data_IF_261768262782
#
_entry.id   IF_261768262782
#
_cell.length_a   1.000
_cell.length_b   1.000
_cell.length_c   1.000
_cell.angle_alpha   90.00
_cell.angle_beta   90.00
_cell.angle_gamma   90.00
#
_symmetry.space_group_name_H-M   'P 1'
#
loop_
_entity.id
_entity.type
_entity.pdbx_description
1 polymer ?
#
# COMPACT_ATOMS: atom_id res chain seq x y z
N UNK A 1 30.38 5.93 6.55
CA UNK A 1 29.79 4.08 6.64
C UNK A 1 28.87 3.79 7.80
N UNK A 2 27.68 4.27 8.19
CA UNK A 2 27.28 3.82 9.81
C UNK A 2 27.22 2.17 9.61
N UNK A 3 27.65 1.75 9.72
CA UNK A 3 27.38 0.37 10.14
C UNK A 3 26.95 0.39 11.69
N UNK A 4 25.13 0.18 11.59
CA UNK A 4 24.92 0.04 13.25
C UNK A 4 24.01 -1.31 13.26
N UNK A 5 24.68 -2.35 13.80
CA UNK A 5 24.49 -3.38 14.05
C UNK A 5 23.57 -2.97 15.81
N UNK A 6 22.04 -2.97 14.90
CA UNK A 6 21.17 -2.63 16.20
C UNK A 6 20.56 -3.67 16.30
N UNK A 7 21.06 -4.30 17.74
CA UNK A 7 21.09 -5.31 18.67
C UNK A 7 19.38 -5.42 18.97
N UNK A 8 18.43 -6.00 18.38
CA UNK A 8 17.39 -6.82 18.67
C UNK A 8 16.81 -7.65 17.79
N UNK A 9 17.38 -8.86 17.62
CA UNK A 9 16.38 -9.83 16.94
C UNK A 9 15.70 -10.12 15.57
N UNK A 10 16.66 -9.08 14.79
CA UNK A 10 16.48 -9.04 13.44
C UNK A 10 17.67 -8.69 13.08
N UNK A 11 18.55 -9.19 12.65
CA UNK A 11 20.16 -9.08 11.95
C UNK A 11 20.03 -8.05 10.78
N UNK A 12 19.45 -6.73 10.82
CA UNK A 12 19.51 -6.01 9.92
C UNK A 12 21.27 -5.40 10.11
N UNK A 13 21.71 -5.47 8.09
CA UNK A 13 22.55 -4.59 8.39
C UNK A 13 21.95 -2.70 7.77
N UNK A 14 21.70 -1.79 8.46
CA UNK A 14 21.47 -0.77 7.35
C UNK A 14 22.49 -0.08 7.41
N UNK A 15 22.43 -0.21 5.84
CA UNK A 15 23.73 0.31 5.35
C UNK A 15 23.42 1.55 4.54
N UNK A 16 23.11 2.92 5.07
CA UNK A 16 23.48 3.87 4.52
C UNK A 16 24.31 4.73 3.93
N UNK A 17 24.54 3.94 2.45
CA UNK A 17 25.71 4.71 1.19
C UNK A 17 25.54 5.92 0.99
N UNK A 18 25.84 6.76 2.45
CA UNK A 18 25.69 7.97 2.15
C UNK A 18 26.58 8.59 0.33
N UNK A 19 26.04 10.21 0.07
CA UNK A 19 26.85 10.37 -1.01
C UNK A 19 28.09 10.42 -1.44
N UNK A 20 29.03 10.01 -0.12
CA UNK A 20 30.46 10.49 -0.11
C UNK A 20 31.18 9.95 -0.56
N UNK A 21 30.87 8.82 -1.47
CA UNK A 21 31.24 7.89 -2.15
C UNK A 21 31.53 7.87 -3.23
N UNK A 22 31.28 8.82 -4.18
CA UNK A 22 31.22 9.14 -5.80
C UNK A 22 32.45 8.91 -6.16
N UNK A 23 33.48 8.55 -6.91
CA UNK A 23 34.46 8.95 -8.68
C UNK A 23 35.53 8.14 -7.92
N UNK A 24 35.94 6.65 -7.90
CA UNK A 24 37.20 6.82 -8.07
C UNK A 24 37.62 5.32 -8.02
N UNK A 25 38.53 4.65 -8.70
CA UNK A 25 38.63 3.31 -8.70
C UNK A 25 39.44 2.27 -7.10
N UNK A 26 39.08 3.68 -6.22
CA UNK A 26 39.66 2.66 -4.73
C UNK A 26 37.88 2.63 -4.32
N UNK A 27 36.94 3.62 -4.50
CA UNK A 27 35.59 3.00 -3.64
C UNK A 27 34.73 2.10 -4.52
N UNK A 28 35.53 1.92 -5.83
CA UNK A 28 34.55 0.22 -6.44
C UNK A 28 35.29 -0.66 -5.78
N UNK A 29 36.53 -0.94 -5.51
CA UNK A 29 36.99 -1.81 -4.84
C UNK A 29 36.93 -2.03 -3.02
N UNK A 30 36.35 -1.12 -2.89
CA UNK A 30 35.80 -0.80 -1.58
C UNK A 30 34.58 -1.54 -1.64
N UNK A 31 33.49 -1.24 -2.46
CA UNK A 31 31.94 -1.79 -2.44
C UNK A 31 31.70 -3.21 -3.01
N UNK A 32 32.92 -3.76 -4.02
CA UNK A 32 33.19 -4.77 -4.23
C UNK A 32 33.59 -6.17 -2.84
N UNK A 33 34.53 -5.26 -2.36
CA UNK A 33 34.92 -6.46 -1.10
C UNK A 33 33.56 -6.35 0.22
N UNK A 34 32.88 -5.11 0.63
CA UNK A 34 32.26 -4.61 0.89
C UNK A 34 31.26 -6.17 0.89
N UNK A 35 30.87 -6.25 -0.42
CA UNK A 35 29.05 -7.05 -0.98
C UNK A 35 30.15 -8.68 -0.46
N UNK A 36 31.66 -9.07 -1.19
CA UNK A 36 32.02 -10.06 0.01
C UNK A 36 31.35 -10.44 1.06
N UNK A 37 32.12 -9.68 1.92
CA UNK A 37 31.78 -9.49 3.31
C UNK A 37 30.20 -9.33 3.66
N UNK A 38 29.53 -9.28 3.00
CA UNK A 38 28.28 -9.07 3.55
C UNK A 38 27.90 -10.41 2.91
N UNK A 39 28.21 -11.25 1.60
CA UNK A 39 27.92 -12.45 1.35
C UNK A 39 28.25 -13.74 2.00
N UNK A 40 29.08 -13.55 2.95
CA UNK A 40 29.97 -14.51 4.03
C UNK A 40 29.32 -14.09 5.34
N UNK A 41 28.63 -13.02 5.50
CA UNK A 41 27.88 -12.46 6.80
C UNK A 41 26.50 -13.26 6.56
N UNK A 42 26.05 -12.92 7.85
CA UNK A 42 24.46 -13.34 8.31
C UNK A 42 23.14 -12.20 7.69
N UNK A 43 23.92 -11.28 7.07
CA UNK A 43 23.12 -9.97 7.06
C UNK A 43 22.19 -10.13 5.48
N UNK A 44 20.64 -10.11 5.84
CA UNK A 44 19.73 -10.75 5.37
C UNK A 44 19.30 -9.58 3.89
N UNK A 45 19.68 -8.38 4.70
CA UNK A 45 18.89 -7.16 4.46
C UNK A 45 19.83 -6.27 3.84
N UNK A 46 19.58 -5.46 2.78
CA UNK A 46 20.35 -4.23 2.30
C UNK A 46 19.27 -2.88 1.97
N UNK A 47 19.28 -2.17 2.63
CA UNK A 47 18.54 -0.62 2.45
C UNK A 47 19.57 0.12 1.77
N UNK A 48 18.95 1.24 0.98
CA UNK A 48 19.29 2.39 0.52
C UNK A 48 20.35 1.98 -0.41
N UNK A 49 20.08 0.92 -1.42
CA UNK A 49 20.82 0.63 -1.90
C UNK A 49 21.39 1.71 -3.20
N UNK A 50 22.21 2.01 -4.12
CA UNK A 50 22.45 2.90 -4.92
C UNK A 50 22.54 2.30 -6.43
N UNK A 51 22.92 0.66 -6.64
CA UNK A 51 23.23 0.73 -8.22
C UNK A 51 23.38 -0.43 -7.71
N UNK A 52 23.26 -1.48 -9.22
CA UNK A 52 23.42 -2.89 -9.25
C UNK A 52 25.32 -3.42 -10.29
N UNK A 53 25.60 -2.37 -10.30
CA UNK A 53 26.88 -2.67 -10.56
C UNK A 53 27.88 -3.54 -9.54
N UNK A 54 27.85 -3.73 -8.73
CA UNK A 54 28.10 -4.51 -7.41
C UNK A 54 27.51 -5.98 -7.52
N UNK A 55 27.33 -6.99 -7.74
CA UNK A 55 26.19 -8.34 -7.71
C UNK A 55 25.77 -8.20 -6.08
N UNK A 56 24.82 -8.13 -6.29
CA UNK A 56 23.51 -8.20 -4.75
C UNK A 56 24.35 -9.80 -4.10
N UNK A 57 24.61 -9.74 -2.67
CA UNK A 57 25.23 -10.81 -2.53
C UNK A 57 23.67 -12.37 -2.52
N UNK A 58 24.55 -13.26 -2.21
CA UNK A 58 23.14 -13.78 -2.44
C UNK A 58 22.17 -13.99 -1.43
N UNK A 59 22.68 -14.18 -0.08
CA UNK A 59 21.73 -14.26 1.40
C UNK A 59 20.81 -13.35 1.66
N UNK A 60 20.75 -12.06 0.26
CA UNK A 60 19.87 -10.70 0.74
C UNK A 60 18.61 -11.17 0.43
N UNK A 61 17.65 -10.84 0.88
CA UNK A 61 15.70 -11.45 0.62
C UNK A 61 15.08 -10.71 0.85
N UNK A 62 16.06 -8.71 1.22
CA UNK A 62 15.04 -8.08 1.46
C UNK A 62 16.23 -6.57 0.66
N UNK A 63 15.87 -6.13 -0.12
CA UNK A 63 16.31 -5.16 -0.31
C UNK A 63 15.41 -3.74 -0.92
N UNK A 64 16.24 -2.47 -0.47
CA UNK A 64 15.52 -1.22 -1.14
C UNK A 64 16.66 -0.35 -1.86
N UNK A 65 15.70 0.13 -2.99
CA UNK A 65 16.82 1.52 -3.53
C UNK A 65 16.05 2.80 -3.10
N UNK A 66 17.19 3.66 -3.38
CA UNK A 66 16.53 5.30 -2.36
C UNK A 66 16.88 6.08 -3.74
N UNK A 67 17.20 7.22 -3.69
CA UNK A 67 17.10 8.68 -3.87
C UNK A 67 17.57 8.72 -5.50
N UNK A 68 18.58 8.27 -5.79
CA UNK A 68 18.82 8.11 -7.71
C UNK A 68 18.69 7.30 -8.37
N UNK A 69 18.84 6.21 -7.55
CA UNK A 69 19.00 4.62 -8.20
C UNK A 69 17.78 4.65 -9.86
N UNK A 70 18.29 4.45 -10.76
CA UNK A 70 17.75 4.27 -12.38
C UNK A 70 18.05 3.18 -13.50
N UNK A 71 18.45 2.83 -12.89
CA UNK A 71 19.46 1.55 -13.21
C UNK A 71 18.89 0.66 -13.94
N UNK A 72 18.92 0.31 -15.10
CA UNK A 72 17.57 -1.11 -16.05
C UNK A 72 18.03 -2.16 -15.23
N UNK A 73 16.44 -2.85 -14.78
CA UNK A 73 16.49 -4.29 -14.38
C UNK A 73 16.63 -5.22 -15.44
N UNK A 74 17.92 -6.43 -15.34
CA UNK A 74 17.49 -7.41 -16.35
C UNK A 74 17.47 -8.46 -15.81
N UNK A 75 17.34 -9.45 -16.13
CA UNK A 75 17.49 -11.50 -15.75
C UNK A 75 18.32 -11.42 -15.00
N UNK A 76 18.14 -12.14 -13.61
CA UNK A 76 19.23 -12.36 -12.61
C UNK A 76 20.29 -10.85 -11.87
N UNK A 77 19.76 -10.01 -12.47
CA UNK A 77 20.18 -8.51 -11.40
C UNK A 77 19.91 -8.88 -9.91
N UNK A 78 18.95 -9.54 -9.93
CA UNK A 78 19.01 -9.71 -7.82
C UNK A 78 19.10 -10.71 -7.93
N UNK A 79 19.21 -11.35 -6.46
CA UNK A 79 19.62 -12.55 -5.63
C UNK A 79 18.51 -13.83 -6.06
N UNK A 80 18.89 -14.56 -6.03
CA UNK A 80 17.46 -15.77 -6.30
C UNK A 80 16.27 -16.09 -5.44
N UNK A 81 17.17 -15.87 -4.10
CA UNK A 81 15.83 -15.82 -2.54
C UNK A 81 15.64 -14.41 -2.29
N UNK A 82 15.07 -13.35 -3.54
CA UNK A 82 14.78 -12.30 -2.95
C UNK A 82 13.47 -12.54 -2.99
N UNK A 83 12.92 -11.81 -1.71
CA UNK A 83 11.33 -11.85 -1.32
C UNK A 83 11.26 -10.08 -0.90
N UNK A 84 11.35 -9.45 -0.64
CA UNK A 84 11.39 -8.07 -0.56
C UNK A 84 11.84 -7.12 -1.28
N UNK A 85 11.73 -6.48 -2.14
CA UNK A 85 12.14 -5.29 -3.23
C UNK A 85 11.56 -3.88 -3.05
N UNK A 86 11.54 -3.07 -2.44
CA UNK A 86 11.68 -1.80 -2.74
C UNK A 86 12.57 -0.62 -3.71
N UNK A 87 12.11 -0.51 -4.75
CA UNK A 87 12.08 1.10 -5.54
C UNK A 87 11.76 2.21 -5.18
N UNK A 88 12.31 3.01 -4.38
CA UNK A 88 11.89 4.47 -3.61
C UNK A 88 12.97 5.44 -4.98
N UNK A 89 12.60 6.46 -4.94
CA UNK A 89 13.52 7.76 -5.52
C UNK A 89 13.46 7.47 -6.99
N UNK A 90 14.15 7.91 -7.90
CA UNK A 90 14.05 8.46 -9.38
C UNK A 90 14.03 7.11 -10.49
N UNK A 91 13.53 6.04 -9.90
CA UNK A 91 13.49 5.03 -10.43
C UNK A 91 12.35 4.95 -11.67
N UNK A 92 13.06 5.05 -13.15
CA UNK A 92 11.80 5.30 -14.14
C UNK A 92 12.27 4.71 -15.68
N UNK A 93 12.41 3.41 -15.09
CA UNK A 93 12.73 2.13 -16.12
C UNK A 93 11.90 1.26 -15.92
N UNK A 94 11.46 0.86 -17.13
CA UNK A 94 10.91 -0.58 -17.88
C UNK A 94 11.33 -2.08 -16.59
N UNK A 95 10.38 -2.39 -16.56
CA UNK A 95 10.46 -3.51 -15.96
C UNK A 95 9.90 -4.67 -16.79
N UNK A 96 10.73 -5.50 -17.38
CA UNK A 96 10.46 -6.25 -18.70
C UNK A 96 10.26 -8.05 -17.53
N UNK A 97 9.46 -8.39 -18.48
CA UNK A 97 9.45 -9.94 -17.71
C UNK A 97 10.63 -10.63 -17.42
N UNK A 98 10.76 -11.42 -16.33
CA UNK A 98 11.67 -12.20 -15.91
C UNK A 98 12.65 -11.14 -15.51
N UNK A 99 12.38 -9.97 -15.20
CA UNK A 99 13.72 -8.89 -14.57
C UNK A 99 13.26 -8.89 -13.38
N UNK A 100 11.97 -8.94 -12.18
CA UNK A 100 12.15 -9.27 -11.33
C UNK A 100 12.20 -11.17 -10.61
N UNK A 101 12.87 -11.64 -9.61
CA UNK A 101 12.84 -12.87 -9.37
C UNK A 101 11.55 -13.61 -8.77
N UNK A 102 11.24 -15.22 -9.20
CA UNK A 102 10.68 -15.64 -8.92
C UNK A 102 9.97 -15.87 -7.39
N UNK A 103 10.82 -15.51 -6.73
CA UNK A 103 10.93 -15.55 -5.03
C UNK A 103 10.13 -14.59 -4.24
N UNK A 104 9.95 -13.44 -5.12
CA UNK A 104 9.57 -12.30 -4.39
C UNK A 104 8.15 -11.98 -3.92
N UNK A 105 7.58 -12.05 -2.75
CA UNK A 105 6.51 -11.82 -2.19
C UNK A 105 5.89 -10.07 -2.08
N UNK A 106 6.97 -9.43 -1.83
CA UNK A 106 6.61 -8.32 -1.81
C UNK A 106 6.92 -6.78 -2.63
N UNK A 107 6.61 -6.38 -3.56
CA UNK A 107 7.10 -5.24 -4.42
C UNK A 107 6.46 -3.68 -4.02
N UNK A 108 7.44 -2.91 -3.99
CA UNK A 108 7.10 -1.68 -3.62
C UNK A 108 7.77 -0.62 -4.48
N UNK A 109 7.02 0.17 -5.54
CA UNK A 109 7.18 0.93 -6.30
C UNK A 109 7.27 2.09 -5.81
N UNK A 110 7.42 3.69 -5.90
CA UNK A 110 7.14 4.96 -5.66
C UNK A 110 6.27 5.54 -7.21
N UNK A 111 7.22 5.70 -8.26
CA UNK A 111 6.76 5.70 -9.84
C UNK A 111 6.71 4.19 -10.78
N UNK A 112 5.22 3.99 -11.47
CA UNK A 112 5.97 3.23 -12.75
C UNK A 112 4.96 3.85 -13.68
N UNK A 113 6.17 3.84 -14.50
CA UNK A 113 6.16 4.87 -15.79
C UNK A 113 5.87 3.64 -17.13
N UNK A 114 5.07 2.77 -17.20
CA UNK A 114 4.70 1.60 -18.00
C UNK A 114 3.79 1.22 -17.75
N UNK A 115 2.83 0.35 -18.86
CA UNK A 115 1.89 -0.95 -19.00
C UNK A 115 2.40 -2.15 -18.71
N UNK A 116 1.87 -2.83 -17.60
CA UNK A 116 2.29 -3.92 -16.64
C UNK A 116 1.66 -5.29 -17.88
N UNK A 117 2.68 -5.47 -18.41
CA UNK A 117 2.32 -6.70 -19.40
C UNK A 117 1.79 -8.00 -18.39
N UNK A 118 0.95 -8.90 -18.77
CA UNK A 118 0.63 -10.01 -18.01
C UNK A 118 2.31 -10.63 -17.80
N UNK A 119 2.74 -11.19 -16.62
CA UNK A 119 4.05 -12.03 -16.39
C UNK A 119 5.45 -11.10 -16.01
N UNK A 120 4.70 -9.40 -15.61
CA UNK A 120 5.87 -8.72 -15.36
C UNK A 120 5.98 -9.08 -13.85
N UNK A 121 5.09 -9.29 -13.36
CA UNK A 121 4.79 -9.60 -11.88
C UNK A 121 4.64 -11.01 -11.49
N UNK A 122 5.78 -11.38 -10.78
CA UNK A 122 6.23 -13.11 -10.36
C UNK A 122 5.11 -13.53 -9.86
N UNK A 123 4.34 -14.83 -9.79
CA UNK A 123 3.27 -15.59 -9.32
C UNK A 123 3.30 -15.68 -7.97
N UNK A 124 4.43 -15.30 -7.34
CA UNK A 124 4.88 -15.54 -6.00
C UNK A 124 4.46 -14.13 -5.12
N UNK A 125 3.84 -13.51 -5.99
CA UNK A 125 3.72 -11.70 -5.29
C UNK A 125 2.55 -12.19 -5.06
N UNK A 126 2.59 -11.25 -3.37
CA UNK A 126 1.58 -11.60 -2.43
C UNK A 126 1.24 -9.93 -2.16
N UNK A 127 2.19 -9.17 -1.73
CA UNK A 127 1.88 -7.81 -1.80
C UNK A 127 2.67 -6.38 -2.73
N UNK A 128 1.71 -5.94 -3.24
CA UNK A 128 2.44 -5.06 -4.77
C UNK A 128 1.33 -3.85 -4.09
N UNK A 129 2.27 -2.36 -4.37
CA UNK A 129 2.46 -1.08 -4.03
C UNK A 129 2.85 0.08 -4.80
N UNK A 130 2.46 0.33 -5.28
CA UNK A 130 2.45 1.92 -5.92
C UNK A 130 2.07 3.03 -5.14
N UNK A 131 2.80 3.98 -5.15
CA UNK A 131 2.89 5.06 -3.83
C UNK A 131 2.43 6.56 -4.64
N UNK A 132 2.97 6.79 -5.68
CA UNK A 132 2.79 8.15 -6.35
C UNK A 132 2.24 8.10 -7.18
N UNK A 133 2.57 7.23 -9.01
CA UNK A 133 2.31 7.45 -10.09
C UNK A 133 2.18 6.43 -10.97
N UNK A 134 1.12 6.14 -11.44
CA UNK A 134 1.07 5.57 -13.12
C UNK A 134 0.52 5.85 -13.68
N UNK A 135 0.61 5.80 -14.95
CA UNK A 135 -0.11 6.28 -15.92
C UNK A 135 -1.44 5.57 -16.32
N UNK A 136 -2.05 6.10 -17.19
CA UNK A 136 -3.26 5.06 -17.28
C UNK A 136 -3.67 4.19 -17.97
N UNK A 137 -4.44 3.46 -18.01
CA UNK A 137 -4.62 2.13 -18.52
C UNK A 137 -2.97 1.06 -18.41
N UNK A 138 -2.45 1.23 -17.24
CA UNK A 138 -1.54 0.99 -16.85
C UNK A 138 -1.50 -0.68 -16.19
N UNK A 139 -2.75 -1.09 -16.40
CA UNK A 139 -3.56 -2.37 -15.94
C UNK A 139 -4.09 -3.36 -16.98
N UNK A 140 -4.12 -4.32 -17.47
CA UNK A 140 -4.16 -5.38 -18.42
C UNK A 140 -5.10 -6.22 -17.38
N UNK A 141 -5.66 -7.11 -17.90
CA UNK A 141 -6.49 -8.49 -17.64
C UNK A 141 -4.98 -9.10 -18.01
N UNK A 142 -4.67 -9.85 -16.54
CA UNK A 142 -3.61 -10.66 -15.90
C UNK A 142 -2.17 -10.04 -15.65
N UNK A 143 -2.54 -8.78 -15.22
CA UNK A 143 -0.99 -8.23 -15.03
C UNK A 143 -0.89 -8.16 -13.57
N UNK A 144 -2.18 -8.39 -12.61
CA UNK A 144 -2.09 -8.43 -11.51
C UNK A 144 -2.15 -9.96 -11.41
N UNK A 145 -1.41 -10.38 -10.35
CA UNK A 145 -0.91 -11.91 -10.29
C UNK A 145 -1.77 -12.44 -9.29
N UNK A 146 -2.47 -13.86 -9.82
CA UNK A 146 -3.52 -14.28 -9.06
C UNK A 146 -3.27 -15.15 -7.53
N UNK A 147 -2.69 -14.63 -7.42
CA UNK A 147 -2.08 -14.86 -5.45
C UNK A 147 -1.72 -13.63 -5.27
N UNK A 148 -1.69 -12.84 -5.52
CA UNK A 148 -1.96 -11.33 -4.55
C UNK A 148 -2.86 -11.09 -4.04
N UNK A 149 -2.58 -10.72 -2.34
CA UNK A 149 -3.20 -10.59 -1.58
C UNK A 149 -3.62 -9.38 -1.58
N UNK A 150 -2.77 -8.12 -1.29
CA UNK A 150 -2.11 -7.36 -0.69
C UNK A 150 -2.44 -5.96 -2.00
N UNK A 151 -2.98 -4.97 -2.43
CA UNK A 151 -3.12 -3.73 -3.37
C UNK A 151 -3.13 -2.50 -2.61
N UNK A 152 -1.95 -1.61 -3.22
CA UNK A 152 -1.84 -0.31 -2.94
C UNK A 152 -2.14 0.49 -4.18
N UNK A 153 -3.15 1.24 -4.75
CA UNK A 153 -3.12 1.45 -5.65
C UNK A 153 -2.81 3.72 -5.50
N UNK A 154 -2.13 3.93 -6.36
CA UNK A 154 -1.99 5.39 -6.56
C UNK A 154 -2.73 6.87 -6.09
N UNK A 155 -4.77 6.30 -6.11
CA UNK A 155 -5.56 6.86 -6.25
C UNK A 155 -5.74 7.91 -7.33
N UNK A 156 -5.54 7.28 -8.23
CA UNK A 156 -5.84 8.10 -9.78
C UNK A 156 -7.26 7.14 -10.18
N UNK A 157 -7.88 7.74 -10.64
CA UNK A 157 -9.38 7.70 -11.03
C UNK A 157 -9.23 7.37 -12.62
N UNK A 158 -9.02 5.98 -12.58
CA UNK A 158 -8.83 5.11 -14.08
C UNK A 158 -9.89 3.88 -14.26
N UNK A 159 -10.32 3.72 -15.50
CA UNK A 159 -11.64 2.31 -16.01
C UNK A 159 -10.26 1.09 -16.06
N UNK A 160 -11.02 0.55 -15.69
CA UNK A 160 -10.11 -1.15 -15.94
C UNK A 160 -11.30 -2.35 -16.00
N UNK A 161 -10.78 -3.49 -17.04
CA UNK A 161 -11.96 -4.39 -16.90
C UNK A 161 -12.30 -4.89 -15.95
N UNK A 162 -13.21 -5.57 -15.86
CA UNK A 162 -13.58 -6.56 -14.51
C UNK A 162 -12.97 -7.40 -14.14
N UNK A 163 -12.28 -8.08 -14.76
CA UNK A 163 -11.58 -9.53 -14.73
C UNK A 163 -9.19 -9.00 -14.45
N UNK A 164 -9.73 -7.57 -14.21
CA UNK A 164 -8.29 -7.33 -13.41
C UNK A 164 -7.86 -7.40 -12.47
N UNK A 165 -8.80 -6.92 -11.19
CA UNK A 165 -8.42 -7.27 -10.24
C UNK A 165 -9.05 -8.98 -9.58
N UNK A 166 -7.37 -9.55 -9.10
CA UNK A 166 -7.79 -11.14 -8.81
C UNK A 166 -8.63 -11.08 -7.59
N UNK A 167 -9.33 -12.49 -7.56
CA UNK A 167 -10.41 -13.00 -6.59
C UNK A 167 -9.24 -13.20 -5.12
N UNK A 168 -7.92 -13.35 -5.48
CA UNK A 168 -7.09 -13.34 -3.97
C UNK A 168 -6.71 -12.38 -3.32
N UNK A 169 -7.33 -11.17 -3.98
CA UNK A 169 -7.14 -9.75 -3.24
C UNK A 169 -7.74 -10.02 -1.61
N UNK A 170 -7.48 -9.76 -0.60
CA UNK A 170 -7.83 -9.68 0.85
C UNK A 170 -8.01 -8.17 1.36
N UNK A 171 -7.00 -7.30 0.73
CA UNK A 171 -6.66 -5.55 1.05
C UNK A 171 -6.55 -5.13 -0.22
N UNK A 172 -7.45 -3.88 -0.83
CA UNK A 172 -7.56 -3.30 -1.37
C UNK A 172 -7.01 -1.75 -1.09
N UNK A 173 -6.15 -0.87 -1.20
CA UNK A 173 -6.03 0.70 -0.32
C UNK A 173 -5.85 1.48 -1.87
N UNK A 174 -6.91 2.68 -1.39
CA UNK A 174 -6.62 3.97 -2.52
C UNK A 174 -7.18 3.32 -3.76
N UNK A 175 -8.61 2.60 -3.75
CA UNK A 175 -8.94 2.56 -5.50
C UNK A 175 -9.76 3.23 -5.70
N UNK A 176 -10.08 3.79 -6.46
CA UNK A 176 -10.77 5.00 -7.33
C UNK A 176 -12.00 4.26 -7.67
N UNK A 177 -13.16 5.30 -7.54
CA UNK A 177 -14.52 4.87 -7.62
C UNK A 177 -14.76 4.37 -8.83
N UNK A 178 -14.27 4.42 -9.96
CA UNK A 178 -14.10 3.46 -11.45
C UNK A 178 -14.31 2.39 -11.21
N UNK A 179 -13.01 1.31 -10.07
CA UNK A 179 -13.24 0.36 -10.28
C UNK A 179 -14.35 -0.45 -9.62
N UNK A 180 -15.51 -0.41 -9.15
CA UNK A 180 -16.61 -0.88 -8.45
C UNK A 180 -16.49 -1.91 -9.45
N UNK A 181 -16.99 -1.65 -10.67
CA UNK A 181 -17.45 -3.21 -11.49
C UNK A 181 -16.51 -4.42 -11.27
N UNK A 182 -14.83 -4.51 -11.40
CA UNK A 182 -14.56 -5.33 -10.59
C UNK A 182 -14.61 -5.85 -9.16
N UNK A 183 -14.23 -4.54 -8.16
CA UNK A 183 -14.10 -4.70 -6.85
C UNK A 183 -15.55 -5.75 -6.47
N UNK A 184 -16.38 -5.31 -6.79
CA UNK A 184 -18.15 -5.99 -6.73
C UNK A 184 -17.72 -7.83 -6.97
N UNK A 185 -16.73 -7.86 -7.87
CA UNK A 185 -16.55 -9.94 -8.18
C UNK A 185 -15.64 -9.66 -7.13
N UNK A 186 -14.79 -9.27 -5.80
CA UNK A 186 -14.38 -9.70 -5.52
C UNK A 186 -14.72 -10.37 -3.85
N UNK A 187 -14.77 -12.06 -4.06
CA UNK A 187 -15.18 -12.91 -3.10
C UNK A 187 -14.54 -12.55 -1.40
N UNK A 188 -13.44 -12.54 -1.47
CA UNK A 188 -12.55 -12.39 -0.63
C UNK A 188 -11.80 -11.64 0.17
N UNK A 189 -12.65 -9.98 -0.84
CA UNK A 189 -11.53 -8.93 -0.11
C UNK A 189 -12.40 -8.75 1.24
N UNK A 190 -11.44 -8.40 2.22
CA UNK A 190 -11.69 -7.95 4.01
C UNK A 190 -12.12 -6.65 3.95
N UNK A 191 -10.70 -5.71 3.19
CA UNK A 191 -10.52 -4.42 3.56
C UNK A 191 -10.23 -3.77 2.55
N UNK A 192 -11.07 -2.18 2.09
CA UNK A 192 -10.43 -1.61 1.06
C UNK A 192 -11.10 -0.21 1.63
N UNK A 193 -9.83 0.37 1.46
CA UNK A 193 -9.39 1.75 1.46
C UNK A 193 -10.07 2.79 -0.07
N UNK A 194 -10.74 3.51 -0.10
CA UNK A 194 -11.72 4.58 -1.27
C UNK A 194 -11.17 5.64 -1.07
N UNK A 195 -10.93 6.81 -2.24
CA UNK A 195 -10.32 7.72 -2.74
C UNK A 195 -11.66 8.41 -2.70
N UNK A 196 -12.95 7.72 -2.79
CA UNK A 196 -13.69 9.06 -2.93
C UNK A 196 -15.20 7.76 -2.87
N UNK A 197 -16.71 7.75 -2.91
CA UNK A 197 -17.69 7.42 -2.41
C UNK A 197 -17.99 6.58 -3.88
N UNK A 198 -18.68 4.84 -3.74
CA UNK A 198 -19.27 4.12 -4.80
C UNK A 198 -19.80 2.99 -4.36
N UNK A 199 -20.38 2.29 -5.34
CA UNK A 199 -21.15 0.99 -4.79
C UNK A 199 -19.81 -0.37 -4.15
N UNK A 200 -20.47 -0.28 -2.68
CA UNK A 200 -19.48 -1.67 -2.18
C UNK A 200 -19.98 -2.67 -1.88
N UNK A 201 -19.19 -3.72 -2.35
CA UNK A 201 -19.48 -5.41 -1.79
C UNK A 201 -19.60 -5.62 -0.80
N UNK A 202 -20.48 -6.60 -0.89
CA UNK A 202 -20.95 -7.34 0.51
C UNK A 202 -20.28 -8.39 0.82
N UNK A 203 -18.49 -8.48 0.53
CA UNK A 203 -17.70 -8.93 1.32
C UNK A 203 -16.71 -7.87 2.27
N UNK A 204 -16.90 -6.50 2.18
CA UNK A 204 -16.29 -5.68 2.82
C UNK A 204 -16.28 -5.84 4.29
N UNK A 205 -15.44 -6.49 4.96
CA UNK A 205 -15.66 -6.23 6.87
C UNK A 205 -15.39 -4.62 6.85
N UNK A 206 -13.82 -4.28 6.66
CA UNK A 206 -13.26 -3.28 7.35
C UNK A 206 -13.28 -2.08 6.14
N UNK A 207 -14.12 -0.84 5.97
CA UNK A 207 -13.74 0.05 5.24
C UNK A 207 -13.73 1.67 5.53
N UNK A 208 -12.44 2.01 5.09
CA UNK A 208 -12.22 2.99 5.00
C UNK A 208 -12.24 4.33 3.89
N UNK A 209 -12.33 5.28 3.99
CA UNK A 209 -12.65 6.18 3.46
C UNK A 209 -11.99 7.56 3.32
N UNK A 210 -11.15 7.85 2.74
CA UNK A 210 -9.84 8.64 3.02
C UNK A 210 -10.47 9.73 1.66
N UNK A 211 -11.90 10.47 1.86
CA UNK A 211 -12.22 11.37 0.52
C UNK A 211 -12.39 13.00 1.40
N UNK A 212 -11.02 13.81 1.14
CA UNK A 212 -10.19 15.69 1.45
C UNK A 212 -11.73 16.66 1.57
N UNK A 213 -12.66 16.08 0.47
CA UNK A 213 -13.99 16.85 0.46
C UNK A 213 -14.97 17.19 1.17
N UNK A 214 -15.74 18.36 1.73
CA UNK A 214 -16.39 18.89 2.59
C UNK A 214 -18.07 17.87 2.28
N UNK A 215 -18.24 17.78 1.05
CA UNK A 215 -19.53 17.42 0.56
C UNK A 215 -19.54 15.91 0.67
N UNK A 216 -19.28 15.15 1.01
CA UNK A 216 -19.64 13.62 0.76
C UNK A 216 -20.91 12.90 1.73
N UNK A 217 -21.79 12.88 0.66
CA UNK A 217 -23.09 12.30 1.48
C UNK A 217 -23.26 10.80 0.55
N UNK A 218 -22.67 9.47 1.78
CA UNK A 218 -23.14 8.15 1.04
C UNK A 218 -23.98 8.54 1.18
N UNK A 219 -24.46 7.86 0.34
CA UNK A 219 -26.63 7.94 -0.43
C UNK A 219 -26.55 6.44 0.42
N UNK A 220 -27.68 6.17 0.92
CA UNK A 220 -28.38 5.36 1.52
C UNK A 220 -28.45 3.72 0.37
N UNK A 221 -28.75 2.74 1.16
CA UNK A 221 -28.04 1.68 0.32
C UNK A 221 -26.70 1.01 -0.28
N UNK A 222 -25.77 2.52 -0.11
CA UNK A 222 -24.63 1.92 -0.72
C UNK A 222 -23.25 1.29 0.26
N UNK A 223 -23.75 1.27 1.59
CA UNK A 223 -23.07 0.36 2.71
C UNK A 223 -23.59 -1.56 2.62
N UNK A 224 -22.58 -2.61 2.58
CA UNK A 224 -23.33 -3.99 2.45
C UNK A 224 -23.35 -4.23 3.64
N UNK A 225 -24.33 -4.74 4.17
CA UNK A 225 -24.66 -5.51 5.89
C UNK A 225 -22.95 -6.19 6.11
N UNK A 226 -22.33 -6.33 5.30
CA UNK A 226 -21.29 -7.25 6.38
C UNK A 226 -20.00 -6.11 6.94
N UNK A 227 -20.26 -4.93 6.73
CA UNK A 227 -19.13 -3.88 7.11
C UNK A 227 -19.05 -3.64 8.53
N UNK A 228 -18.66 -4.22 9.69
CA UNK A 228 -18.43 -4.36 10.70
C UNK A 228 -17.22 -3.25 11.32
N UNK A 229 -16.64 -2.08 10.68
CA UNK A 229 -15.94 -1.29 10.57
C UNK A 229 -15.36 -0.70 9.59
N UNK A 230 -15.97 0.86 9.75
CA UNK A 230 -15.76 2.39 9.27
C UNK A 230 -14.80 3.34 9.80
N UNK A 231 -13.62 3.78 8.69
CA UNK A 231 -13.24 5.25 9.07
C UNK A 231 -13.00 5.81 8.06
N UNK A 232 -13.40 7.01 8.27
CA UNK A 232 -13.98 8.51 7.89
C UNK A 232 -12.61 9.36 7.72
N UNK A 233 -12.52 10.30 7.47
CA UNK A 233 -11.98 11.71 7.30
C UNK A 233 -12.75 12.86 7.59
N UNK A 234 -14.15 12.84 7.16
CA UNK A 234 -14.95 13.79 7.89
C UNK A 234 -16.62 13.32 8.60
N UNK A 235 -17.06 13.95 8.67
CA UNK A 235 -18.82 13.52 9.50
C UNK A 235 -19.90 14.35 8.60
N UNK A 236 -20.34 13.37 7.73
CA UNK A 236 -21.48 13.47 7.20
C UNK A 236 -22.09 12.26 7.17
N UNK A 237 -22.78 11.44 8.25
CA UNK A 237 -23.51 10.48 7.97
C UNK A 237 -24.83 10.10 7.73
N UNK A 238 -25.57 10.12 6.97
CA UNK A 238 -27.09 9.94 6.53
C UNK A 238 -27.69 8.38 6.81
N UNK A 239 -26.87 7.97 7.42
CA UNK A 239 -27.42 6.62 7.40
C UNK A 239 -27.89 5.96 8.62
N UNK A 240 -28.92 5.34 8.65
CA UNK A 240 -29.64 4.69 9.83
C UNK A 240 -28.99 3.50 10.34
N UNK A 241 -27.96 3.07 9.61
CA UNK A 241 -27.40 1.91 9.35
C UNK A 241 -26.40 1.30 10.92
N UNK A 242 -26.63 1.03 11.49
CA UNK A 242 -25.48 0.17 12.89
C UNK A 242 -24.35 -0.41 12.49
N UNK A 243 -23.18 0.42 12.43
CA UNK A 243 -21.73 -0.22 12.36
C UNK A 243 -21.24 -0.63 13.59
N UNK A 244 -20.73 -1.59 13.64
CA UNK A 244 -20.09 -2.01 15.74
C UNK A 244 -18.79 -1.10 15.33
N UNK A 245 -17.81 -0.60 14.56
CA UNK A 245 -17.32 0.71 14.91
C UNK A 245 -16.68 1.69 13.93
N UNK A 246 -16.90 2.53 14.02
CA UNK A 246 -16.60 3.90 13.71
C UNK A 246 -15.52 4.65 13.69
N UNK A 247 -14.71 4.89 12.93
CA UNK A 247 -13.35 5.82 13.21
C UNK A 247 -13.53 7.29 12.41
N UNK A 248 -12.84 8.40 13.13
CA UNK A 248 -12.81 9.36 12.10
C UNK A 248 -11.36 10.30 12.50
N UNK A 249 -10.94 10.06 10.95
CA UNK A 249 -9.29 11.00 11.44
C UNK A 249 -9.77 12.45 10.64
N UNK A 250 -9.41 13.58 11.21
CA UNK A 250 -9.36 14.49 11.08
C UNK A 250 -7.73 14.75 10.54
N UNK A 251 -6.77 14.44 9.56
CA UNK A 251 -6.02 14.35 8.91
C UNK A 251 -4.81 16.13 8.97
N UNK A 252 -5.97 16.82 9.54
CA UNK A 252 -5.03 18.67 9.31
C UNK A 252 -4.87 19.00 10.83
N UNK A 253 -5.72 18.39 11.51
CA UNK A 253 -5.19 18.74 12.77
C UNK A 253 -4.99 17.56 13.89
N UNK A 254 -4.68 16.66 13.09
CA UNK A 254 -3.95 15.21 13.81
C UNK A 254 -4.81 14.67 14.93
N UNK A 255 -6.67 14.89 14.86
CA UNK A 255 -7.16 14.48 15.58
C UNK A 255 -8.06 13.11 15.26
N UNK A 256 -8.52 12.41 16.06
CA UNK A 256 -9.60 11.18 15.80
C UNK A 256 -9.98 10.77 16.30
N UNK A 257 -11.61 10.15 16.59
CA UNK A 257 -12.63 10.24 17.30
C UNK A 257 -13.02 8.83 17.00
N UNK A 258 -13.47 7.84 17.64
CA UNK A 258 -13.45 6.61 17.78
C UNK A 258 -14.98 6.50 18.19
N UNK A 259 -15.80 5.81 17.18
CA UNK A 259 -17.46 5.38 18.01
C UNK A 259 -17.40 3.48 17.97
N UNK A 260 -17.73 2.89 19.31
CA UNK A 260 -17.82 1.75 18.94
C UNK A 260 -19.37 1.19 20.02
N UNK A 261 -20.16 0.39 18.79
CA UNK A 261 -21.27 -0.20 19.20
C UNK A 261 -21.13 -1.13 20.49
N UNK A 262 -21.76 -1.00 21.55
CA UNK A 262 -21.76 -1.61 22.53
C UNK A 262 -22.93 -2.30 22.63
N UNK A 263 -24.38 -2.24 21.96
CA UNK A 263 -25.32 -3.19 21.77
C UNK A 263 -26.21 -2.73 21.04
N UNK A 264 -27.61 -3.21 19.88
CA UNK A 264 -28.15 -2.50 19.36
C UNK A 264 -28.88 -1.41 19.62
N UNK A 265 -28.74 -0.44 21.02
CA UNK A 265 -29.20 0.92 21.45
C UNK A 265 -28.07 1.49 21.53
N UNK A 266 -26.79 1.23 22.04
CA UNK A 266 -26.22 2.14 22.46
C UNK A 266 -24.60 1.86 21.59
N UNK A 267 -24.01 3.04 21.65
CA UNK A 267 -22.58 3.49 21.17
C UNK A 267 -21.80 3.99 22.37
N UNK A 268 -20.06 4.04 22.43
CA UNK A 268 -19.45 4.96 23.13
C UNK A 268 -18.27 5.21 22.20
N UNK A 269 -18.61 6.64 22.53
CA UNK A 269 -17.19 7.62 21.94
C UNK A 269 -15.86 7.79 22.04
N UNK A 270 -14.63 7.70 21.40
CA UNK A 270 -13.48 7.87 22.33
C UNK A 270 -12.97 8.94 21.49
N UNK A 271 -12.40 9.98 21.95
CA UNK A 271 -11.44 11.35 21.12
C UNK A 271 -12.42 12.78 20.55
N UNK A 272 -11.65 13.90 20.68
CA UNK A 272 -12.17 15.01 21.44
C UNK A 272 -11.93 15.81 20.02
N UNK A 273 -12.70 16.98 19.47
CA UNK A 273 -12.49 17.88 19.74
C UNK A 273 -13.73 19.17 19.22
N UNK A 274 -14.57 19.60 19.61
CA UNK A 274 -14.55 20.91 19.71
C UNK A 274 -16.14 20.96 20.70
N UNK A 275 -16.30 21.43 21.66
CA UNK A 275 -17.51 21.96 22.17
C UNK A 275 -19.19 21.48 21.96
N UNK A 276 -19.32 20.39 21.93
CA UNK A 276 -20.67 20.02 21.83
C UNK A 276 -20.35 18.57 22.21
N UNK A 277 -21.20 17.92 23.28
CA UNK A 277 -21.34 16.86 24.22
C UNK A 277 -22.48 16.35 23.53
N UNK A 278 -22.58 15.52 22.35
CA UNK A 278 -23.90 15.31 21.78
C UNK A 278 -24.35 14.09 22.41
N UNK A 279 -25.15 14.07 23.21
CA UNK A 279 -25.59 13.01 23.85
C UNK A 279 -26.68 13.12 22.84
N UNK A 280 -27.37 12.45 22.22
CA UNK A 280 -28.22 11.74 21.59
C UNK A 280 -28.19 10.85 20.65
N UNK A 281 -28.55 9.46 21.31
CA UNK A 281 -29.83 8.82 20.77
C UNK A 281 -30.69 7.67 20.93
N UNK A 282 -32.09 8.30 21.02
CA UNK A 282 -32.59 7.78 20.14
C UNK A 282 -33.74 8.74 18.94
N UNK A 283 -33.34 7.82 17.67
CA UNK A 283 -34.00 8.73 16.91
C UNK A 283 -33.12 9.94 15.86
N UNK A 284 -33.02 9.77 15.18
CA UNK A 284 -32.16 10.95 13.71
C UNK A 284 -33.46 11.54 13.79
N UNK A 285 -32.70 13.12 13.56
CA UNK A 285 -33.22 14.43 13.70
C UNK A 285 -32.38 15.09 13.88
N UNK A 286 -31.84 15.59 12.24
CA UNK A 286 -31.22 17.06 12.30
C UNK A 286 -31.85 18.06 12.23
N UNK A 287 -31.82 18.66 12.77
CA UNK A 287 -32.31 20.25 12.88
C UNK A 287 -30.97 21.33 13.13
N UNK A 288 -30.77 22.02 11.84
CA UNK A 288 -30.29 23.01 12.09
C UNK A 288 -31.10 24.32 12.72
N UNK A 289 -30.79 25.11 13.59
CA UNK A 289 -31.25 26.04 13.38
C UNK A 289 -30.29 27.42 13.94
N UNK A 290 -29.88 28.28 13.12
CA UNK A 290 -28.98 29.67 13.45
C UNK A 290 -28.15 29.43 13.02
#
# INVERSE_FOLDING_TARGET
MDINNNNNNNQYCNISMSKQLQYGDKSDKLFTRLYDLIGQSKVTSIKECMTLKHRIPTNITSLSFEHFFNEPLFKGCFPPNLEKLKLHGNFNQRIEVGALPDTLESFEVNTLNQILEPGVLPTSLKVFKILEYAPNNYLKVGSLTPNLQEFVHHGKDIYIDSNVLPNSLIKLHNAPVSWMMSIKNLENLRSLNFTCPGIIPNSVNNLFIQDRRDDIVIPEGILPDSVQNIKLSQVLFPTIKMVDNISFEDYLNNKSCNIRKLDDQYYIVFGHNYNKFIKFIPQINVFRQS
#
